data_IF_416028211211
#
_entry.id   IF_416028211211
#
_cell.length_a   1.000
_cell.length_b   1.000
_cell.length_c   1.000
_cell.angle_alpha   90.00
_cell.angle_beta   90.00
_cell.angle_gamma   90.00
#
_symmetry.space_group_name_H-M   'P 1'
#
loop_
_entity.id
_entity.type
_entity.pdbx_description
1 polymer ?
#
# COMPACT_ATOMS: atom_id res chain seq x y z
N UNK A 1 -5.77 -27.53 -30.52
CA UNK A 1 -6.01 -25.61 -30.42
C UNK A 1 -5.05 -25.23 -29.51
N UNK A 2 -4.68 -24.43 -30.40
CA UNK A 2 -3.82 -23.19 -29.79
C UNK A 2 -4.22 -22.27 -28.47
N UNK A 3 -3.57 -21.92 -27.46
CA UNK A 3 -4.09 -21.09 -26.71
C UNK A 3 -3.80 -19.91 -27.32
N UNK A 4 -4.54 -18.93 -27.64
CA UNK A 4 -3.99 -17.36 -27.83
C UNK A 4 -3.84 -16.75 -26.56
N UNK A 5 -2.45 -16.51 -26.80
CA UNK A 5 -1.39 -15.48 -25.74
C UNK A 5 -1.90 -14.41 -25.92
N UNK A 6 -2.84 -13.76 -24.83
CA UNK A 6 -3.13 -12.58 -24.83
C UNK A 6 -2.34 -11.56 -24.36
N UNK A 7 -1.44 -10.96 -25.35
CA UNK A 7 -0.45 -10.08 -25.02
C UNK A 7 -0.86 -8.78 -24.42
N UNK A 8 -0.29 -8.25 -23.59
CA UNK A 8 -1.00 -7.19 -22.88
C UNK A 8 -0.41 -6.32 -23.90
N UNK A 9 -2.14 -5.03 -24.42
CA UNK A 9 -2.24 -4.38 -25.41
C UNK A 9 -1.70 -2.93 -24.40
N UNK A 10 -0.15 -2.63 -24.55
CA UNK A 10 -0.13 -1.22 -24.11
C UNK A 10 -1.30 -0.31 -24.62
N UNK A 11 -2.01 0.24 -23.18
CA UNK A 11 -2.45 1.55 -23.56
C UNK A 11 -2.20 2.49 -24.57
N UNK A 12 -2.71 2.68 -25.77
CA UNK A 12 -2.25 3.77 -26.57
C UNK A 12 -2.34 5.24 -25.98
N UNK A 13 -3.41 5.17 -25.01
CA UNK A 13 -2.84 6.70 -24.20
C UNK A 13 -1.85 6.95 -23.36
N UNK A 14 -1.15 5.98 -22.67
CA UNK A 14 -0.03 6.01 -21.57
C UNK A 14 0.95 7.16 -21.94
N UNK A 15 1.48 7.77 -23.14
CA UNK A 15 2.73 8.62 -22.94
C UNK A 15 1.69 9.45 -23.00
N UNK A 16 0.61 9.93 -23.49
CA UNK A 16 -0.31 11.39 -23.04
C UNK A 16 -0.58 11.66 -21.55
N UNK A 17 -1.27 10.29 -21.04
CA UNK A 17 -1.71 10.55 -19.88
C UNK A 17 -0.41 11.08 -18.82
N UNK A 18 0.63 10.21 -19.54
CA UNK A 18 1.73 10.61 -18.04
C UNK A 18 2.10 11.96 -18.56
N UNK A 19 2.71 12.50 -19.80
CA UNK A 19 2.91 13.69 -19.33
C UNK A 19 1.80 15.20 -18.93
N UNK A 20 0.36 14.46 -19.22
CA UNK A 20 -0.28 15.19 -18.58
C UNK A 20 -0.28 15.04 -17.15
N UNK A 21 0.14 13.88 -16.45
CA UNK A 21 0.08 14.08 -14.75
C UNK A 21 1.31 14.62 -14.26
N UNK A 22 2.43 13.99 -15.07
CA UNK A 22 3.89 14.74 -14.48
C UNK A 22 3.64 16.12 -14.31
N UNK A 23 3.15 17.21 -15.49
CA UNK A 23 2.53 18.17 -15.77
C UNK A 23 2.21 18.99 -14.34
N UNK A 24 0.86 18.02 -14.04
CA UNK A 24 -0.04 18.37 -12.96
C UNK A 24 0.71 17.98 -11.47
N UNK A 25 1.58 17.33 -11.51
CA UNK A 25 1.86 16.89 -10.27
C UNK A 25 3.29 18.01 -9.89
N UNK A 26 3.84 18.69 -10.30
CA UNK A 26 4.63 19.75 -10.36
C UNK A 26 4.31 20.82 -10.05
N UNK A 27 2.74 21.11 -10.25
CA UNK A 27 2.63 22.43 -10.58
C UNK A 27 1.47 22.51 -9.13
N UNK A 28 0.80 21.87 -8.87
CA UNK A 28 0.08 21.74 -8.08
C UNK A 28 0.16 20.90 -6.74
N UNK A 29 1.04 19.75 -6.30
CA UNK A 29 1.08 19.32 -5.26
C UNK A 29 2.05 19.93 -4.51
N UNK A 30 1.59 19.55 -3.19
CA UNK A 30 2.45 20.44 -1.76
C UNK A 30 2.56 19.76 -1.04
N UNK A 31 2.82 18.11 -1.21
CA UNK A 31 2.82 17.50 -0.29
C UNK A 31 4.64 17.47 0.35
N UNK A 32 5.72 17.77 0.03
CA UNK A 32 6.64 18.33 1.23
C UNK A 32 6.61 19.28 1.73
N UNK A 33 5.93 20.21 1.67
CA UNK A 33 5.51 21.70 2.66
C UNK A 33 4.37 21.18 3.47
N UNK A 34 4.00 20.22 3.14
CA UNK A 34 2.65 19.96 4.49
C UNK A 34 3.20 18.80 5.10
N UNK A 35 4.18 17.97 4.85
CA UNK A 35 5.10 16.39 5.57
C UNK A 35 5.87 17.53 6.68
N UNK A 36 5.86 18.49 6.33
CA UNK A 36 6.83 19.63 7.80
C UNK A 36 5.68 19.83 8.83
N UNK A 37 4.93 20.02 8.73
CA UNK A 37 4.20 20.54 9.68
C UNK A 37 3.13 19.40 10.07
N UNK A 38 2.71 19.74 11.77
CA UNK A 38 1.57 18.85 12.25
C UNK A 38 0.27 18.68 11.54
N UNK A 39 -0.35 17.31 11.28
CA UNK A 39 -1.60 16.90 10.72
C UNK A 39 -2.42 17.98 11.13
N UNK A 40 -3.44 18.19 11.03
CA UNK A 40 -4.16 18.99 11.35
C UNK A 40 -5.53 19.29 11.12
N UNK A 41 -5.93 18.23 9.93
CA UNK A 41 -7.34 18.04 8.60
C UNK A 41 -8.42 16.41 9.26
N UNK A 42 -7.89 16.24 10.19
CA UNK A 42 -8.54 15.01 10.35
C UNK A 42 -9.93 14.32 9.88
N UNK A 43 -10.49 15.60 10.01
CA UNK A 43 -12.36 15.44 8.95
C UNK A 43 -12.19 15.11 7.72
N UNK A 44 -11.09 15.18 6.92
CA UNK A 44 -11.38 14.27 5.49
C UNK A 44 -10.62 12.94 5.65
N UNK A 45 -10.35 11.84 6.65
CA UNK A 45 -10.53 11.13 6.70
C UNK A 45 -11.94 9.75 6.64
N UNK A 46 -13.04 10.19 5.70
CA UNK A 46 -13.47 9.76 5.77
C UNK A 46 -14.05 8.58 4.32
N UNK A 47 -14.21 7.39 4.24
CA UNK A 47 -14.95 6.64 3.15
C UNK A 47 -15.27 6.88 2.01
N UNK A 48 -16.13 8.11 1.29
CA UNK A 48 -16.50 8.75 0.65
C UNK A 48 -17.60 7.85 -0.40
N UNK A 49 -18.06 6.75 0.23
CA UNK A 49 -18.96 5.70 -0.19
C UNK A 49 -19.83 6.51 -0.99
N UNK A 50 -20.44 7.55 -0.90
CA UNK A 50 -21.73 8.24 -1.46
C UNK A 50 -21.04 9.30 -2.39
N UNK A 51 -19.64 9.69 -2.44
CA UNK A 51 -19.22 11.21 -2.74
C UNK A 51 -19.40 11.27 -4.45
N UNK A 52 -19.36 12.81 -4.43
CA UNK A 52 -19.61 13.16 -5.91
C UNK A 52 -18.02 13.47 -6.38
N UNK A 53 -17.01 13.43 -5.27
CA UNK A 53 -15.64 14.00 -5.41
C UNK A 53 -14.45 12.84 -5.69
N UNK A 54 -14.65 11.79 -5.16
CA UNK A 54 -13.79 10.99 -4.64
C UNK A 54 -14.33 9.63 -4.83
N UNK A 55 -14.33 8.95 -6.01
CA UNK A 55 -14.25 7.79 -6.66
C UNK A 55 -14.01 6.19 -5.50
N UNK A 56 -13.06 6.47 -5.26
CA UNK A 56 -12.09 5.31 -4.62
C UNK A 56 -11.74 6.12 -3.07
N UNK A 57 -11.82 5.36 -1.92
CA UNK A 57 -10.97 5.93 -0.50
C UNK A 57 -10.34 4.49 -0.03
N UNK A 58 -8.62 5.31 0.54
CA UNK A 58 -7.82 3.48 0.94
C UNK A 58 -7.62 4.02 2.32
N UNK A 59 -8.09 3.07 2.60
CA UNK A 59 -7.42 2.79 4.37
C UNK A 59 -6.28 2.11 4.73
N UNK A 60 -5.16 2.17 5.21
CA UNK A 60 -4.64 1.34 5.93
C UNK A 60 -4.17 1.24 7.05
N UNK A 61 -3.75 0.26 7.73
CA UNK A 61 -2.94 -0.20 9.10
C UNK A 61 -1.65 -0.64 8.57
N UNK A 62 -0.29 -0.67 8.45
CA UNK A 62 0.75 -1.33 8.13
C UNK A 62 1.53 -1.67 9.41
N UNK A 63 1.91 -2.92 10.07
CA UNK A 63 3.23 -2.88 10.99
C UNK A 63 4.37 -3.71 10.55
N UNK A 64 5.37 -3.11 10.38
CA UNK A 64 6.86 -3.88 9.28
C UNK A 64 7.59 -4.31 10.08
N UNK A 65 7.09 -4.80 11.42
CA UNK A 65 8.06 -5.01 12.31
C UNK A 65 7.64 -6.43 13.32
N UNK A 66 6.51 -7.21 13.33
CA UNK A 66 6.18 -8.08 14.63
C UNK A 66 6.73 -9.04 14.81
N UNK A 67 7.55 -9.18 15.86
CA UNK A 67 7.69 -10.86 16.47
C UNK A 67 7.49 -12.21 15.94
N UNK A 68 8.04 -12.83 15.93
CA UNK A 68 7.89 -14.12 15.10
C UNK A 68 6.56 -14.75 15.90
N UNK A 69 5.89 -15.29 15.74
CA UNK A 69 5.71 -15.77 13.99
C UNK A 69 4.87 -14.87 12.97
N UNK A 70 4.15 -14.09 13.05
CA UNK A 70 3.71 -12.68 12.99
C UNK A 70 4.53 -12.17 11.43
N UNK A 71 5.90 -12.01 12.04
CA UNK A 71 6.45 -10.94 11.33
C UNK A 71 6.38 -9.36 10.40
N UNK A 72 4.97 -9.01 10.36
CA UNK A 72 4.81 -8.15 9.70
C UNK A 72 2.95 -8.04 9.84
N UNK A 73 2.18 -6.92 9.97
CA UNK A 73 0.91 -7.10 9.80
C UNK A 73 0.15 -6.10 8.49
N UNK A 74 -0.70 -6.30 7.74
CA UNK A 74 -1.41 -5.62 7.13
C UNK A 74 -3.14 -5.32 7.25
N UNK A 75 -3.30 -4.37 6.90
CA UNK A 75 -4.71 -4.57 6.42
C UNK A 75 -4.68 -2.55 5.60
N UNK A 76 -4.49 -3.62 4.22
CA UNK A 76 -4.76 -2.59 3.28
C UNK A 76 -5.93 -2.25 2.73
N UNK A 77 -6.88 -1.40 2.68
CA UNK A 77 -8.10 -1.53 2.06
C UNK A 77 -8.54 -0.67 0.73
N UNK A 78 -9.23 -1.17 -0.14
CA UNK A 78 -9.55 -0.21 -1.15
C UNK A 78 -11.30 -0.05 -0.87
N UNK A 79 -11.99 1.50 -1.03
CA UNK A 79 -13.17 1.78 -1.02
C UNK A 79 -13.64 2.29 -2.40
N UNK A 80 -13.97 1.33 -2.72
CA UNK A 80 -14.35 2.28 -4.42
C UNK A 80 -12.78 1.47 -5.23
N UNK A 81 -13.26 1.11 -6.63
CA UNK A 81 -12.24 0.33 -7.61
C UNK A 81 -11.31 2.08 -7.95
N UNK A 82 -10.10 1.69 -7.92
CA UNK A 82 -9.27 2.66 -8.81
C UNK A 82 -9.38 3.37 -10.03
N UNK A 83 -10.01 2.51 -11.35
CA UNK A 83 -9.58 2.60 -12.77
C UNK A 83 -8.20 2.33 -12.98
N UNK A 84 -7.36 1.83 -11.96
CA UNK A 84 -5.96 1.31 -12.77
C UNK A 84 -5.44 -0.07 -12.93
N UNK A 85 -4.52 0.21 -13.38
CA UNK A 85 -4.19 -1.47 -14.12
C UNK A 85 -3.60 -2.36 -12.82
N UNK A 86 -2.96 -1.96 -11.86
CA UNK A 86 -2.47 -2.41 -10.82
C UNK A 86 -3.20 -2.62 -9.79
N UNK A 87 -4.40 -2.09 -9.43
CA UNK A 87 -5.31 -2.24 -8.21
C UNK A 87 -6.55 -2.65 -8.64
N UNK A 88 -7.12 -2.51 -9.89
CA UNK A 88 -8.19 -3.04 -9.82
C UNK A 88 -8.01 -4.36 -10.87
N UNK A 89 -8.63 -5.20 -9.34
CA UNK A 89 -9.42 -7.03 -9.64
C UNK A 89 -10.50 -7.18 -9.96
N UNK A 90 -10.82 -7.03 -11.91
CA UNK A 90 -12.37 -7.09 -11.70
C UNK A 90 -12.82 -8.41 -11.98
N UNK A 91 -12.16 -9.17 -11.78
CA UNK A 91 -12.48 -10.63 -11.37
C UNK A 91 -12.83 -10.99 -10.14
N UNK A 92 -12.57 -9.92 -9.16
CA UNK A 92 -12.97 -10.02 -7.64
C UNK A 92 -14.11 -9.43 -7.03
N UNK A 93 -14.78 -8.22 -7.56
CA UNK A 93 -15.89 -8.02 -7.66
C UNK A 93 -16.97 -8.80 -6.76
N UNK A 94 -17.26 -7.79 -5.79
CA UNK A 94 -18.56 -8.00 -5.22
C UNK A 94 -19.55 -7.76 -5.60
N UNK A 95 -19.25 -6.42 -6.31
CA UNK A 95 -20.54 -5.39 -6.77
C UNK A 95 -20.22 -4.70 -8.22
N UNK A 96 -20.50 -3.83 -8.69
CA UNK A 96 -20.26 -2.93 -9.42
C UNK A 96 -18.91 -2.09 -8.77
N UNK A 97 -18.26 -1.36 -9.10
CA UNK A 97 -16.82 -1.13 -9.37
C UNK A 97 -16.57 -0.04 -8.40
N UNK A 98 -17.89 0.52 -8.34
CA UNK A 98 -17.71 1.96 -7.41
C UNK A 98 -18.49 1.39 -5.65
N UNK A 99 -19.31 0.38 -5.63
CA UNK A 99 -19.38 -0.28 -4.15
C UNK A 99 -18.88 -1.12 -3.85
N UNK A 100 -17.39 -1.81 -4.60
CA UNK A 100 -16.67 -2.77 -3.92
C UNK A 100 -15.71 -2.36 -3.13
N UNK A 101 -15.67 -2.74 -1.71
CA UNK A 101 -14.58 -2.79 -0.77
C UNK A 101 -14.00 -3.99 -0.93
N UNK A 102 -12.54 -3.64 -1.25
CA UNK A 102 -11.40 -4.72 -0.91
C UNK A 102 -10.47 -4.62 -0.26
N UNK A 103 -10.01 -5.68 0.97
CA UNK A 103 -8.72 -5.46 1.95
C UNK A 103 -7.48 -6.66 1.61
N UNK A 104 -6.74 -6.37 1.64
CA UNK A 104 -5.65 -7.53 2.19
C UNK A 104 -5.74 -7.39 3.66
N UNK A 105 -5.33 -8.42 4.18
CA UNK A 105 -5.11 -8.50 5.96
C UNK A 105 -4.47 -9.24 6.43
N UNK A 106 -3.81 -9.15 7.31
CA UNK A 106 -2.97 -10.53 7.64
C UNK A 106 -1.50 -10.66 8.11
N UNK A 107 -1.34 -11.34 8.50
CA UNK A 107 0.09 -11.53 9.20
C UNK A 107 1.10 -12.59 8.69
N UNK A 108 2.35 -13.04 8.62
CA UNK A 108 2.86 -14.08 7.78
C UNK A 108 2.12 -15.21 8.77
N UNK A 109 2.20 -15.17 9.50
CA UNK A 109 1.18 -16.60 10.54
C UNK A 109 -0.28 -16.50 9.89
N UNK A 110 -1.05 -15.72 9.55
CA UNK A 110 -2.14 -15.89 8.91
C UNK A 110 -1.99 -16.53 7.62
N UNK A 111 -0.87 -16.60 6.61
CA UNK A 111 -0.73 -16.63 5.62
C UNK A 111 -1.54 -18.00 4.77
N UNK A 112 -2.40 -18.32 3.70
CA UNK A 112 -2.34 -17.93 2.68
C UNK A 112 -3.95 -16.57 3.14
N UNK A 113 -4.47 -16.52 4.22
CA UNK A 113 -5.14 -15.53 4.44
C UNK A 113 -5.12 -14.31 4.62
N UNK A 114 -5.43 -13.02 4.28
CA UNK A 114 -6.70 -12.75 4.38
C UNK A 114 -7.01 -12.03 2.94
N UNK A 115 -7.89 -12.26 1.94
CA UNK A 115 -8.35 -11.41 0.56
C UNK A 115 -10.21 -10.95 1.04
N UNK A 116 -10.45 -10.31 0.91
CA UNK A 116 -11.91 -9.96 0.88
C UNK A 116 -12.15 -8.85 0.10
N UNK A 117 -13.67 -9.01 -0.65
CA UNK A 117 -14.30 -8.15 -1.45
C UNK A 117 -15.61 -8.08 -1.23
N UNK A 118 -15.71 -6.98 -0.59
CA UNK A 118 -17.41 -6.66 -0.12
C UNK A 118 -18.49 -5.91 -0.77
N UNK A 119 -19.40 -5.78 -0.66
CA UNK A 119 -20.63 -4.94 -1.19
C UNK A 119 -20.62 -3.97 -0.45
N UNK A 120 -20.23 -2.81 -0.78
CA UNK A 120 -20.85 -1.46 -0.27
C UNK A 120 -22.66 -1.26 0.46
N UNK A 121 -23.06 -2.40 -0.49
CA UNK A 121 -24.98 -2.38 -0.03
C UNK A 121 -24.89 -3.42 0.79
N UNK A 122 -24.09 -4.28 1.06
CA UNK A 122 -24.17 -5.51 2.21
C UNK A 122 -23.53 -5.61 3.32
N UNK A 123 -22.33 -6.30 2.60
CA UNK A 123 -21.03 -6.53 3.54
C UNK A 123 -20.08 -5.72 4.51
N UNK A 124 -19.98 -4.33 3.64
CA UNK A 124 -18.99 -3.30 4.10
C UNK A 124 -19.77 -2.27 4.80
N UNK A 125 -19.70 -1.86 6.40
CA UNK A 125 -20.47 -1.06 7.05
C UNK A 125 -19.39 0.01 7.25
N UNK A 126 -19.96 1.33 7.03
CA UNK A 126 -18.82 2.25 7.33
C UNK A 126 -19.64 3.41 7.76
N UNK A 127 -19.35 4.48 8.65
CA UNK A 127 -20.30 5.81 9.17
C UNK A 127 -19.77 6.62 8.34
N UNK A 128 -20.36 7.76 7.69
CA UNK A 128 -20.10 9.03 6.91
C UNK A 128 -18.60 9.88 7.45
N UNK A 129 -18.88 10.14 9.16
CA UNK A 129 -17.31 10.37 9.64
C UNK A 129 -16.23 9.89 9.43
N UNK A 130 -15.98 8.72 9.21
CA UNK A 130 -15.30 7.57 9.27
C UNK A 130 -14.85 7.05 10.46
N UNK A 131 -15.88 7.11 11.15
CA UNK A 131 -16.16 6.57 12.77
C UNK A 131 -15.70 5.40 12.66
N UNK A 132 -15.90 4.54 11.99
CA UNK A 132 -16.19 2.55 11.80
C UNK A 132 -15.90 2.44 10.16
N UNK A 133 -15.13 1.55 10.18
CA UNK A 133 -14.60 0.99 8.86
C UNK A 133 -14.95 -0.81 8.90
N UNK A 134 -16.14 -1.73 8.67
CA UNK A 134 -16.55 -2.74 9.06
C UNK A 134 -16.34 -3.57 7.42
N UNK A 135 -15.82 -4.46 7.39
CA UNK A 135 -15.09 -5.23 6.22
C UNK A 135 -15.76 -6.78 6.54
N UNK A 136 -16.91 -7.34 6.46
CA UNK A 136 -17.73 -8.15 7.26
C UNK A 136 -17.66 -8.71 8.11
N UNK A 137 -17.37 -9.83 8.45
CA UNK A 137 -17.02 -10.32 9.90
C UNK A 137 -15.45 -10.79 10.40
N UNK A 138 -14.33 -9.87 8.78
CA UNK A 138 -13.34 -10.16 9.35
C UNK A 138 -12.25 -9.09 10.00
N UNK A 139 -12.57 -8.01 9.69
CA UNK A 139 -11.78 -7.08 10.39
C UNK A 139 -12.87 -5.72 10.46
N UNK A 140 -12.69 -5.16 11.67
CA UNK A 140 -13.14 -4.01 12.08
C UNK A 140 -11.89 -2.60 12.59
N UNK A 141 -12.18 -1.65 11.96
CA UNK A 141 -11.49 -0.25 12.23
C UNK A 141 -12.91 0.97 12.65
N UNK A 142 -12.55 1.29 14.24
CA UNK A 142 -13.36 2.04 14.44
C UNK A 142 -12.74 2.96 15.28
N UNK A 143 -13.41 4.52 15.76
CA UNK A 143 -12.65 5.40 16.45
C UNK A 143 -12.49 6.87 15.46
N UNK A 144 -12.04 7.79 16.65
CA UNK A 144 -11.51 8.51 16.13
C UNK A 144 -10.20 9.67 16.37
N UNK A 145 -9.67 10.10 15.40
CA UNK A 145 -8.12 10.79 14.87
C UNK A 145 -8.20 11.41 16.77
N UNK A 146 -7.38 11.31 17.56
CA UNK A 146 -6.25 10.51 17.26
C UNK A 146 -6.26 8.67 17.60
N UNK A 147 -7.59 8.36 17.76
CA UNK A 147 -7.71 7.38 18.94
C UNK A 147 -8.40 6.03 17.75
N UNK A 148 -8.16 5.05 17.59
CA UNK A 148 -8.64 4.18 16.59
C UNK A 148 -8.63 2.63 17.28
N UNK A 149 -9.25 1.99 17.30
CA UNK A 149 -9.19 0.65 17.75
C UNK A 149 -9.64 -0.25 16.07
N UNK A 150 -8.46 -1.38 16.10
CA UNK A 150 -8.33 -2.23 15.26
C UNK A 150 -8.52 -3.92 15.68
N UNK A 151 -9.83 -4.64 15.24
CA UNK A 151 -10.29 -5.44 15.41
C UNK A 151 -10.78 -6.73 14.34
N UNK A 152 -10.41 -7.77 14.61
CA UNK A 152 -10.53 -8.55 13.32
C UNK A 152 -10.25 -10.39 13.87
N UNK A 153 -10.39 -11.40 12.55
CA UNK A 153 -10.02 -12.25 12.49
C UNK A 153 -9.78 -12.65 10.96
N UNK A 154 -8.53 -13.00 10.99
CA UNK A 154 -7.69 -13.09 9.74
C UNK A 154 -6.94 -14.29 9.16
N UNK A 155 -8.22 -15.17 9.16
CA UNK A 155 -7.63 -16.59 8.89
C UNK A 155 -7.72 -17.40 10.55
N UNK A 156 -6.19 -17.75 10.72
CA UNK A 156 -6.02 -18.53 12.32
C UNK A 156 -5.75 -17.57 12.99
N UNK A 157 -5.57 -16.48 12.70
CA UNK A 157 -4.79 -15.04 13.70
C UNK A 157 -5.99 -14.34 14.14
N UNK A 158 -6.66 -14.42 15.52
CA UNK A 158 -7.28 -12.35 15.91
C UNK A 158 -6.22 -11.87 16.15
N UNK A 159 -6.83 -10.56 15.93
CA UNK A 159 -6.19 -9.34 15.77
C UNK A 159 -7.00 -8.17 16.88
N UNK A 160 -6.32 -7.49 17.69
CA UNK A 160 -6.80 -6.99 18.48
C UNK A 160 -5.61 -5.47 18.97
N UNK A 161 -6.01 -4.36 18.40
CA UNK A 161 -4.90 -3.05 18.22
C UNK A 161 -5.32 -2.07 18.79
N UNK A 162 -5.05 -1.30 19.65
CA UNK A 162 -5.54 0.35 19.87
C UNK A 162 -4.16 1.07 18.98
N UNK A 163 -4.87 1.65 18.13
CA UNK A 163 -3.67 2.93 17.72
C UNK A 163 -3.77 3.90 18.18
N UNK A 164 -2.99 5.13 18.27
CA UNK A 164 -3.09 6.59 18.83
C UNK A 164 -2.02 6.82 17.36
N UNK A 165 -2.68 7.72 16.85
CA UNK A 165 -2.10 8.46 15.43
C UNK A 165 -1.42 9.72 16.08
N UNK A 166 -0.15 9.91 15.80
CA UNK A 166 0.54 11.33 16.04
C UNK A 166 0.09 12.09 15.18
N UNK A 167 0.33 13.39 15.27
CA UNK A 167 0.53 14.53 14.49
C UNK A 167 1.44 14.80 12.71
N UNK A 168 2.55 13.54 13.25
CA UNK A 168 3.54 13.00 12.22
C UNK A 168 3.15 12.60 10.99
N UNK A 169 2.78 13.55 9.72
CA UNK A 169 2.61 13.42 8.87
C UNK A 169 3.47 13.17 7.27
N UNK A 170 3.55 11.70 6.52
CA UNK A 170 3.91 12.23 5.66
C UNK A 170 2.89 12.44 4.12
N UNK A 171 2.62 13.51 3.44
CA UNK A 171 2.33 13.57 2.27
C UNK A 171 2.83 12.77 1.12
N UNK A 172 2.17 11.53 0.59
CA UNK A 172 2.55 11.18 -0.92
C UNK A 172 2.03 12.07 -1.82
N UNK A 173 0.74 12.61 -1.74
CA UNK A 173 0.30 13.45 -2.61
C UNK A 173 -0.74 14.73 -1.48
N UNK A 174 -0.50 16.00 -1.95
CA UNK A 174 -1.60 16.64 -1.44
C UNK A 174 -2.01 18.28 -2.32
N UNK A 175 -3.15 17.61 -3.08
CA UNK A 175 -3.62 18.30 -3.87
C UNK A 175 -5.26 18.51 -3.73
N UNK A 176 -6.26 19.62 -4.66
CA UNK A 176 -7.67 19.46 -4.65
C UNK A 176 -8.73 17.74 -4.93
N UNK A 177 -7.38 17.24 -5.84
CA UNK A 177 -8.43 15.99 -6.44
C UNK A 177 -7.22 14.78 -5.98
N UNK A 178 -6.39 14.82 -5.48
CA UNK A 178 -5.31 13.39 -4.58
C UNK A 178 -5.92 13.94 -3.23
N UNK A 179 -5.68 13.26 -1.91
CA UNK A 179 -5.21 13.29 -0.84
C UNK A 179 -4.40 12.12 -1.09
N UNK A 180 -2.97 11.84 -0.34
CA UNK A 180 -2.95 10.66 0.23
C UNK A 180 -1.69 11.15 1.10
N UNK A 181 -1.91 10.38 2.29
CA UNK A 181 -0.90 10.52 3.62
C UNK A 181 -0.92 8.91 4.07
N UNK A 182 0.96 9.26 4.80
CA UNK A 182 0.66 8.49 6.32
C UNK A 182 0.86 9.04 7.66
N UNK A 183 -0.11 8.56 8.63
CA UNK A 183 0.26 8.80 9.90
C UNK A 183 1.33 8.06 10.68
N UNK A 184 2.67 8.52 11.04
CA UNK A 184 2.90 8.21 12.25
C UNK A 184 1.96 7.82 13.60
N UNK A 185 2.03 6.33 13.76
CA UNK A 185 1.03 5.52 14.29
C UNK A 185 1.57 4.83 15.90
N UNK A 186 1.27 5.11 17.29
CA UNK A 186 1.91 4.05 17.59
C UNK A 186 0.92 3.18 17.97
N UNK A 187 0.98 1.90 18.30
CA UNK A 187 0.34 0.81 18.49
C UNK A 187 0.62 -0.20 19.66
N UNK A 188 -0.51 -0.51 20.16
CA UNK A 188 -0.68 -1.48 20.96
C UNK A 188 -1.93 -3.07 21.43
N UNK A 189 -1.59 -3.96 21.54
CA UNK A 189 -2.49 -5.11 21.75
C UNK A 189 -2.06 -6.22 21.42
N UNK A 190 -2.48 -7.15 20.97
CA UNK A 190 -2.29 -8.51 20.72
C UNK A 190 -2.76 -9.45 19.40
N UNK A 191 -1.58 -10.01 19.11
CA UNK A 191 -1.99 -11.24 18.15
C UNK A 191 -2.44 -12.85 19.14
N UNK A 192 -3.71 -13.49 18.48
CA UNK A 192 -3.84 -14.57 19.18
C UNK A 192 -3.94 -15.82 17.89
N UNK A 193 -3.26 -16.80 17.74
CA UNK A 193 -3.32 -18.25 16.89
C UNK A 193 -4.13 -18.62 17.38
N UNK A 194 -5.34 -18.82 16.52
CA UNK A 194 -6.90 -19.62 16.84
C UNK A 194 -6.59 -21.20 17.18
N UNK A 195 -5.40 -21.89 16.50
CA UNK A 195 -5.51 -23.40 16.64
C UNK A 195 -4.57 -23.76 18.48
N UNK A 196 -3.69 -22.85 18.36
CA UNK A 196 -2.28 -22.94 19.50
C UNK A 196 -3.00 -21.87 20.94
N UNK A 197 -4.17 -21.59 20.48
CA UNK A 197 -4.49 -20.46 21.33
C UNK A 197 -2.96 -19.26 21.99
N UNK A 198 -1.85 -19.70 21.32
CA UNK A 198 -1.00 -18.58 21.63
C UNK A 198 -1.10 -17.52 21.58
N UNK A 199 -1.04 -16.65 22.63
CA UNK A 199 -1.09 -15.09 22.14
C UNK A 199 -0.08 -14.49 22.37
N UNK A 200 0.35 -13.28 21.63
CA UNK A 200 1.66 -12.40 21.20
C UNK A 200 1.49 -11.11 21.53
N UNK A 201 1.54 -10.14 22.80
CA UNK A 201 1.55 -8.76 23.22
C UNK A 201 2.15 -8.13 22.45
N UNK A 202 1.67 -7.17 21.74
CA UNK A 202 2.60 -6.31 21.08
C UNK A 202 2.75 -4.48 21.24
N UNK A 203 3.77 -4.24 20.97
CA UNK A 203 3.46 -2.62 20.53
C UNK A 203 4.56 -2.02 20.18
N UNK A 204 4.70 -0.74 19.29
CA UNK A 204 5.26 -0.21 18.61
C UNK A 204 4.66 0.85 17.73
N UNK A 205 5.60 1.57 16.63
CA UNK A 205 5.07 1.98 15.29
C UNK A 205 4.40 1.38 14.36
N UNK A 206 3.54 1.95 13.96
CA UNK A 206 3.22 1.37 12.15
C UNK A 206 2.51 2.89 11.72
N UNK A 207 2.20 2.37 10.51
CA UNK A 207 1.42 3.31 9.60
C UNK A 207 0.32 3.05 9.98
N UNK A 208 -0.38 4.58 9.48
CA UNK A 208 -1.85 4.25 9.46
C UNK A 208 -2.34 5.15 8.26
N UNK A 209 -2.91 5.01 7.14
CA UNK A 209 -2.93 5.75 5.73
C UNK A 209 -4.24 5.79 5.57
N UNK A 210 -4.33 7.03 4.62
CA UNK A 210 -5.42 7.66 3.72
C UNK A 210 -5.14 7.87 2.60
N UNK A 211 -6.26 7.38 1.60
CA UNK A 211 -5.92 8.08 0.47
C UNK A 211 -7.45 8.36 -0.31
N UNK A 212 -7.54 9.21 -0.86
CA UNK A 212 -8.75 9.62 -1.87
C UNK A 212 -8.77 10.24 -3.24
N UNK A 213 -9.41 9.55 -3.90
CA UNK A 213 -8.85 10.23 -5.27
C UNK A 213 -10.28 9.92 -6.40
N UNK A 214 -10.53 11.11 -7.33
CA UNK A 214 -11.56 10.88 -8.81
C UNK A 214 -11.41 9.40 -9.17
N UNK A 215 -12.23 8.91 -9.35
CA UNK A 215 -12.38 7.79 -10.99
C UNK A 215 -13.16 7.48 -11.99
N UNK A 216 -12.92 7.21 -12.48
CA UNK A 216 -13.78 7.17 -13.68
C UNK A 216 -15.33 6.38 -13.68
N UNK A 217 -14.81 5.25 -12.40
CA UNK A 217 -16.29 4.75 -11.77
C UNK A 217 -17.93 5.16 -11.22
N UNK A 218 -16.99 6.88 -10.95
CA UNK A 218 -18.41 7.35 -11.21
C UNK A 218 -19.07 8.08 -11.93
N UNK A 219 -18.84 7.74 -13.25
CA UNK A 219 -19.73 7.75 -14.57
C UNK A 219 -19.90 6.47 -15.34
N UNK A 220 -19.36 5.38 -14.71
CA UNK A 220 -19.18 3.99 -15.08
C UNK A 220 -19.68 3.04 -14.10
N UNK A 221 -20.45 2.40 -14.46
CA UNK A 221 -21.18 1.09 -13.82
C UNK A 221 -20.69 -0.04 -13.62
N UNK A 222 -20.11 -0.13 -15.30
CA UNK A 222 -19.12 -1.68 -15.60
C UNK A 222 -17.86 -1.38 -15.15
N UNK A 223 -16.53 -2.65 -15.29
CA UNK A 223 -15.38 -2.71 -15.06
C UNK A 223 -14.73 -1.90 -16.26
N UNK A 224 -13.54 -1.21 -16.65
CA UNK A 224 -12.92 -0.44 -17.50
C UNK A 224 -12.10 -1.89 -18.75
N UNK A 225 -12.71 -1.97 -19.47
CA UNK A 225 -11.16 -2.74 -20.20
C UNK A 225 -9.84 -2.42 -20.38
N UNK A 226 -8.57 -3.27 -19.52
CA UNK A 226 -7.60 -2.88 -19.64
C UNK A 226 -6.70 -1.89 -19.97
N UNK A 227 -6.88 -1.66 -21.61
CA UNK A 227 -6.38 -0.71 -22.39
C UNK A 227 -7.17 0.88 -22.11
N UNK A 228 -7.89 1.02 -21.29
CA UNK A 228 -9.01 2.37 -20.74
C UNK A 228 -8.03 2.34 -19.18
N UNK A 229 -7.63 1.33 -18.50
CA UNK A 229 -7.61 1.82 -17.70
C UNK A 229 -6.00 2.48 -17.11
N UNK A 230 -6.18 3.57 -16.18
CA UNK A 230 -4.73 4.22 -15.75
C UNK A 230 -3.79 3.40 -15.64
N UNK A 231 -2.53 3.46 -16.76
CA UNK A 231 -1.81 2.53 -17.24
C UNK A 231 -0.15 2.19 -15.94
N UNK A 232 -1.31 2.84 -14.64
CA UNK A 232 0.05 2.13 -13.19
C UNK A 232 0.03 1.03 -13.68
N UNK A 233 1.32 0.57 -13.90
CA UNK A 233 1.33 -1.18 -13.97
C UNK A 233 2.97 -1.97 -13.38
N UNK A 234 3.24 -0.85 -12.35
CA UNK A 234 4.04 -1.20 -11.34
C UNK A 234 4.17 0.01 -9.99
N UNK A 235 4.18 -0.95 -9.12
CA UNK A 235 3.73 -0.57 -8.07
C UNK A 235 5.13 -1.54 -6.94
N UNK A 236 5.58 -0.42 -5.92
CA UNK A 236 6.51 -1.03 -4.99
C UNK A 236 6.33 -0.15 -4.36
N UNK A 237 5.77 -0.62 -2.48
CA UNK A 237 5.76 0.24 -1.35
C UNK A 237 6.66 -0.12 -0.05
N UNK A 238 7.54 -0.02 0.45
CA UNK A 238 8.09 -0.25 1.86
C UNK A 238 7.80 0.46 3.04
N UNK A 239 7.80 -0.13 3.83
CA UNK A 239 7.57 0.33 5.88
C UNK A 239 8.75 -0.19 6.30
N UNK A 240 9.85 0.88 6.67
CA UNK A 240 10.19 0.14 7.80
C UNK A 240 10.59 1.30 8.85
N UNK A 241 10.46 0.50 10.14
CA UNK A 241 11.23 1.56 11.76
C UNK A 241 11.97 1.10 11.80
N UNK A 242 13.17 2.44 11.90
CA UNK A 242 14.71 2.09 11.79
C UNK A 242 15.29 2.61 12.95
N UNK A 243 14.29 2.22 14.29
CA UNK A 243 14.47 1.93 15.63
C UNK A 243 12.71 1.84 16.37
N UNK A 244 12.86 2.89 17.41
CA UNK A 244 11.48 3.05 18.36
C UNK A 244 11.05 4.49 18.12
N UNK A 245 11.90 5.44 17.24
CA UNK A 245 11.27 6.31 16.87
C UNK A 245 10.53 6.75 15.59
N UNK A 246 12.11 6.03 14.74
CA UNK A 246 12.04 6.60 13.28
C UNK A 246 11.50 5.78 12.82
N UNK A 247 10.73 6.30 11.32
CA UNK A 247 10.59 5.43 10.35
C UNK A 247 10.67 5.87 8.66
N UNK A 248 10.90 5.46 7.90
CA UNK A 248 10.70 5.19 6.19
C UNK A 248 9.55 5.05 5.49
N UNK A 249 9.54 5.45 4.45
CA UNK A 249 8.27 5.32 3.59
C UNK A 249 8.80 5.00 2.39
N UNK A 250 9.32 3.82 1.81
CA UNK A 250 9.80 3.98 0.48
C UNK A 250 8.55 3.68 -0.99
N UNK A 251 8.60 4.02 -1.87
CA UNK A 251 8.16 3.95 -2.82
C UNK A 251 8.34 4.13 -4.52
N UNK A 252 8.02 3.14 -5.42
CA UNK A 252 8.32 2.91 -6.47
C UNK A 252 7.14 2.91 -7.96
N UNK A 253 6.65 3.53 -8.61
CA UNK A 253 5.88 3.57 -9.75
C UNK A 253 6.26 3.45 -10.99
N UNK A 254 5.89 2.86 -11.87
CA UNK A 254 5.61 3.14 -13.19
C UNK A 254 4.39 3.27 -14.31
N UNK A 255 4.24 4.23 -15.28
CA UNK A 255 3.45 4.25 -16.14
C UNK A 255 3.60 4.17 -17.22
N UNK A 256 2.80 2.24 -17.79
CA UNK A 256 3.24 2.39 -19.39
C UNK A 256 5.00 1.76 -19.39
N UNK A 257 5.40 0.94 -18.24
CA UNK A 257 6.23 0.37 -18.51
C UNK A 257 7.84 1.56 -17.96
N UNK A 258 7.60 2.20 -17.68
CA UNK A 258 8.47 3.69 -17.73
C UNK A 258 8.07 4.07 -16.18
N UNK A 259 9.91 4.47 -15.10
CA UNK A 259 9.33 5.19 -14.10
C UNK A 259 8.51 5.94 -14.30
N UNK A 260 7.50 6.90 -13.66
CA UNK A 260 7.29 8.15 -12.89
C UNK A 260 7.46 8.69 -11.68
N UNK A 261 7.57 8.09 -10.59
CA UNK A 261 7.81 9.03 -9.33
C UNK A 261 8.49 7.33 -8.67
N UNK A 262 9.86 8.06 -7.59
CA UNK A 262 10.65 6.98 -6.96
C UNK A 262 9.95 7.89 -5.94
N UNK A 263 9.89 7.85 -4.44
CA UNK A 263 9.62 8.20 -3.40
C UNK A 263 10.61 7.95 -1.99
N UNK A 264 10.91 8.60 -1.47
CA UNK A 264 11.45 8.16 -0.09
C UNK A 264 11.12 9.71 0.80
N UNK A 265 10.61 8.75 2.18
CA UNK A 265 9.90 9.87 3.59
C UNK A 265 10.46 9.48 4.30
N UNK A 266 10.76 10.22 5.43
CA UNK A 266 11.38 9.82 6.51
C UNK A 266 10.59 10.67 7.71
N UNK A 267 10.00 10.10 9.06
CA UNK A 267 9.20 10.92 10.15
C UNK A 267 10.14 10.21 11.54
N UNK A 268 10.11 10.75 12.26
CA UNK A 268 9.76 10.29 13.35
C UNK A 268 9.25 10.83 15.00
N UNK A 269 9.28 10.28 16.05
CA UNK A 269 8.46 10.69 17.09
C UNK A 269 8.86 12.02 17.15
N UNK A 270 9.97 12.55 17.36
CA UNK A 270 10.40 14.03 17.71
C UNK A 270 10.79 14.89 16.57
N UNK A 271 10.36 14.83 14.93
CA UNK A 271 11.01 15.39 13.67
C UNK A 271 9.44 15.16 12.78
N UNK A 272 9.04 16.17 12.32
CA UNK A 272 8.31 15.94 11.39
C UNK A 272 8.80 15.53 10.02
N UNK A 273 7.47 15.26 8.97
CA UNK A 273 8.04 14.27 7.76
C UNK A 273 9.00 15.27 6.86
N UNK A 274 9.96 14.50 6.21
CA UNK A 274 10.92 15.43 4.99
C UNK A 274 10.92 14.30 3.77
N UNK A 275 10.68 14.70 3.11
CA UNK A 275 11.28 14.12 1.87
C UNK A 275 12.36 14.14 1.35
N UNK A 276 13.03 13.15 0.90
CA UNK A 276 14.88 13.05 0.46
C UNK A 276 14.71 13.94 -1.19
N UNK A 277 15.45 14.11 -1.79
CA UNK A 277 15.69 15.43 -2.87
C UNK A 277 15.41 13.90 -4.11
N UNK A 278 16.30 12.76 -4.18
CA UNK A 278 16.52 11.87 -4.90
C UNK A 278 16.22 10.53 -4.43
N UNK A 279 15.58 9.61 -4.94
CA UNK A 279 15.56 7.99 -4.62
C UNK A 279 15.70 7.42 -5.62
N UNK A 280 16.30 6.03 -5.49
CA UNK A 280 15.90 4.99 -6.50
C UNK A 280 16.08 3.81 -6.22
N UNK A 281 15.11 3.28 -6.71
CA UNK A 281 14.51 1.74 -6.44
C UNK A 281 15.28 0.59 -7.69
N UNK A 282 15.57 -0.08 -6.75
CA UNK A 282 16.43 -1.34 -7.89
C UNK A 282 15.69 -2.82 -7.25
N UNK A 283 15.26 -3.66 -8.63
CA UNK A 283 15.17 -5.01 -8.12
C UNK A 283 16.78 -5.76 -8.59
N UNK A 284 17.80 -6.32 -7.62
CA UNK A 284 18.61 -6.59 -7.60
C UNK A 284 18.47 -8.08 -8.00
N UNK A 285 17.68 -9.09 -7.63
CA UNK A 285 17.59 -10.41 -7.92
C UNK A 285 15.73 -10.89 -7.64
N UNK A 286 15.61 -11.33 -8.84
CA UNK A 286 14.41 -12.02 -9.00
C UNK A 286 14.74 -13.64 -8.59
N UNK A 287 13.08 -14.01 -7.97
CA UNK A 287 12.86 -15.27 -7.60
C UNK A 287 12.83 -16.05 -8.94
N UNK A 288 13.18 -17.34 -8.59
CA UNK A 288 13.42 -18.18 -9.93
C UNK A 288 12.68 -18.77 -11.19
N UNK A 289 10.82 -18.61 -10.67
CA UNK A 289 10.15 -18.37 -11.16
C UNK A 289 9.30 -17.25 -10.76
N UNK A 290 8.28 -16.68 -11.83
CA UNK A 290 7.00 -15.89 -11.85
C UNK A 290 6.01 -16.51 -10.76
N UNK A 291 5.47 -16.16 -10.11
CA UNK A 291 4.33 -16.53 -9.22
C UNK A 291 2.88 -16.55 -9.90
N UNK A 292 2.19 -17.50 -10.48
CA UNK A 292 0.94 -17.01 -10.36
C UNK A 292 0.23 -16.40 -9.06
N UNK A 293 -0.76 -15.56 -9.76
CA UNK A 293 -2.21 -15.11 -8.92
C UNK A 293 -3.28 -15.68 -8.82
N UNK A 294 -4.41 -15.79 -7.68
CA UNK A 294 -5.45 -16.64 -8.07
C UNK A 294 -6.19 -16.52 -9.03
N UNK A 295 -6.21 -15.28 -10.02
CA UNK A 295 -6.61 -15.35 -11.24
C UNK A 295 -5.85 -15.43 -12.63
N UNK A 296 -4.73 -16.46 -12.63
CA UNK A 296 -3.59 -16.69 -13.68
C UNK A 296 -2.89 -15.45 -14.30
N UNK A 297 -2.90 -14.75 -13.54
CA UNK A 297 -1.78 -13.26 -13.93
C UNK A 297 -0.15 -13.94 -13.25
N UNK A 298 0.60 -14.19 -14.20
CA UNK A 298 2.20 -14.17 -13.63
C UNK A 298 2.48 -12.82 -13.33
N UNK A 299 3.75 -13.11 -12.20
CA UNK A 299 4.13 -11.89 -11.38
C UNK A 299 5.53 -12.10 -11.24
N UNK A 300 6.74 -11.80 -12.03
CA UNK A 300 7.95 -12.01 -11.25
C UNK A 300 7.98 -10.93 -9.89
N UNK A 301 8.34 -11.99 -9.07
CA UNK A 301 8.34 -11.40 -7.33
C UNK A 301 10.13 -11.08 -7.16
N UNK A 302 10.56 -10.13 -6.54
CA UNK A 302 11.71 -9.36 -6.83
C UNK A 302 12.41 -10.87 -4.85
N UNK A 303 13.79 -11.69 -5.44
CA UNK A 303 14.39 -11.99 -4.12
C UNK A 303 14.81 -10.99 -3.43
N UNK A 304 15.52 -9.64 -4.03
CA UNK A 304 16.32 -9.27 -3.48
C UNK A 304 16.12 -7.60 -4.16
N UNK A 305 15.99 -6.53 -3.31
CA UNK A 305 15.73 -5.08 -3.90
C UNK A 305 16.65 -4.16 -3.25
N UNK A 306 16.99 -3.13 -3.84
CA UNK A 306 17.83 -1.76 -2.93
C UNK A 306 16.90 -0.58 -3.19
N UNK A 307 16.62 0.53 -2.00
CA UNK A 307 16.78 1.70 -2.04
C UNK A 307 17.41 2.22 -1.55
N UNK A 308 18.07 3.54 -2.76
CA UNK A 308 18.93 4.45 -2.03
C UNK A 308 18.36 5.88 -2.41
N UNK A 309 18.44 6.56 -1.25
CA UNK A 309 18.09 8.07 -1.27
C UNK A 309 19.66 8.93 -0.63
N UNK A 310 19.31 10.49 -1.43
CA UNK A 310 20.32 11.23 -1.43
C UNK A 310 19.47 12.55 -1.08
N UNK A 311 20.36 13.64 -0.14
CA UNK A 311 20.59 14.91 -0.07
C UNK A 311 21.68 15.25 -0.40
N UNK A 312 21.68 16.67 -0.32
CA UNK A 312 23.13 17.39 -0.48
C UNK A 312 24.09 17.11 -0.36
N UNK A 313 24.05 16.56 1.18
CA UNK A 313 25.38 15.73 1.25
C UNK A 313 25.76 14.53 0.93
N UNK A 314 24.96 13.95 0.12
CA UNK A 314 25.35 12.38 -0.95
C UNK A 314 24.28 11.37 -0.15
N UNK A 315 24.82 10.49 0.17
CA UNK A 315 23.78 8.98 0.48
C UNK A 315 23.20 9.27 1.68
N UNK A 316 21.76 9.65 2.24
CA UNK A 316 21.17 9.47 3.51
C UNK A 316 21.04 8.19 3.91
N UNK A 317 20.27 7.59 2.74
CA UNK A 317 19.26 6.40 3.09
C UNK A 317 19.85 5.11 2.11
N UNK A 318 20.68 3.85 2.84
CA UNK A 318 20.62 2.71 1.21
C UNK A 318 19.76 1.64 2.69
N UNK A 319 18.86 0.87 1.63
CA UNK A 319 18.12 -0.31 2.07
C UNK A 319 18.58 -1.04 1.22
N UNK A 320 18.80 -2.05 1.81
CA UNK A 320 18.70 -3.37 1.30
C UNK A 320 18.26 -4.47 1.83
N UNK A 321 17.05 -5.15 0.88
CA UNK A 321 16.09 -5.61 1.26
C UNK A 321 15.78 -7.07 0.47
N UNK A 322 15.98 -8.18 1.06
CA UNK A 322 15.47 -9.34 1.00
C UNK A 322 14.26 -9.82 1.57
N UNK A 323 13.84 -10.79 0.51
CA UNK A 323 12.35 -10.99 0.52
C UNK A 323 12.48 -12.81 1.74
N UNK A 324 11.80 -12.86 2.52
CA UNK A 324 12.19 -14.12 3.53
C UNK A 324 11.14 -14.29 3.58
N UNK A 325 9.80 -13.94 3.17
CA UNK A 325 8.32 -13.98 3.82
C UNK A 325 7.08 -14.89 2.79
N UNK A 326 6.01 -15.38 3.28
CA UNK A 326 5.10 -15.63 1.97
C UNK A 326 4.78 -14.56 1.96
N UNK A 327 3.93 -14.76 0.41
CA UNK A 327 3.33 -13.61 -0.27
C UNK A 327 1.57 -13.73 -0.07
N UNK A 328 1.04 -12.68 0.52
CA UNK A 328 0.18 -13.02 0.55
C UNK A 328 -0.72 -12.33 -0.37
N UNK A 329 -1.41 -13.07 -1.43
CA UNK A 329 -2.63 -11.67 -2.34
C UNK A 329 -3.40 -11.28 -2.11
N UNK A 330 -3.65 -9.92 -2.74
CA UNK A 330 -4.83 -8.91 -2.50
C UNK A 330 -4.73 -7.71 -2.76
N UNK A 331 -2.98 -6.95 -2.79
CA UNK A 331 -2.94 -5.38 -3.09
C UNK A 331 -3.51 -5.32 -4.26
N UNK A 332 -4.68 -5.09 -4.46
CA UNK A 332 -5.67 -5.37 -6.03
C UNK A 332 -4.98 -6.10 -6.98
N UNK A 333 -3.82 -6.85 -7.84
CA UNK A 333 -3.38 -7.82 -8.75
C UNK A 333 -2.21 -8.30 -8.30
N UNK A 334 -1.53 -7.46 -6.69
CA UNK A 334 -0.52 -8.01 -6.62
C UNK A 334 -0.38 -8.59 -5.00
N UNK A 335 0.86 -8.74 -4.14
CA UNK A 335 0.75 -9.27 -2.89
C UNK A 335 1.55 -8.21 -2.03
N UNK A 336 1.11 -8.88 -0.64
CA UNK A 336 1.83 -8.24 0.55
C UNK A 336 2.62 -9.13 1.26
N UNK A 337 3.70 -8.67 1.91
CA UNK A 337 4.56 -9.54 2.68
C UNK A 337 5.69 -8.51 3.41
N UNK A 338 6.70 -9.82 4.23
CA UNK A 338 7.58 -9.10 5.14
C UNK A 338 9.06 -9.25 4.02
N UNK A 339 10.28 -8.58 4.66
CA UNK A 339 11.08 -8.92 4.27
C UNK A 339 11.74 -8.55 5.74
N UNK A 340 13.56 -9.31 5.52
CA UNK A 340 14.34 -8.68 6.06
C UNK A 340 15.31 -7.58 5.45
N UNK A 341 16.10 -7.00 6.30
CA UNK A 341 16.67 -5.83 5.39
C UNK A 341 17.93 -5.26 6.73
N UNK A 342 18.99 -4.86 5.82
CA UNK A 342 20.23 -3.85 6.25
C UNK A 342 19.65 -2.40 5.62
N UNK A 343 20.31 -1.85 7.06
CA UNK A 343 19.93 -0.12 6.59
C UNK A 343 20.70 0.69 7.13
N UNK A 344 21.81 1.64 5.95
CA UNK A 344 22.36 2.78 6.36
C UNK A 344 21.85 3.74 6.38
N UNK A 345 21.67 4.25 7.88
CA UNK A 345 20.49 5.51 8.61
C UNK A 345 21.65 6.53 9.56
N UNK A 346 21.56 7.62 8.69
CA UNK A 346 22.20 8.57 9.93
C UNK A 346 24.13 8.37 10.33
N UNK A 347 24.42 7.47 9.58
CA UNK A 347 26.11 7.14 9.07
C UNK A 347 25.71 5.74 10.38
N UNK A 348 24.56 4.91 10.43
CA UNK A 348 24.46 3.68 11.70
C UNK A 348 23.84 2.38 10.86
N UNK A 349 24.66 1.75 10.82
CA UNK A 349 23.72 0.22 10.08
C UNK A 349 22.71 -0.03 10.97
N UNK A 350 21.67 -0.29 10.64
CA UNK A 350 20.22 -0.92 11.59
C UNK A 350 20.00 -2.23 10.52
N UNK A 351 19.16 -3.34 11.53
CA UNK A 351 18.94 -4.47 10.45
C UNK A 351 17.77 -5.21 11.49
N UNK A 352 16.59 -5.19 10.31
CA UNK A 352 15.55 -5.75 11.36
C UNK A 352 14.50 -6.01 9.99
N UNK A 353 13.21 -6.14 10.22
CA UNK A 353 11.77 -6.91 9.43
C UNK A 353 11.32 -5.22 8.75
N UNK A 354 10.80 -5.44 7.35
CA UNK A 354 10.47 -4.15 6.57
C UNK A 354 8.66 -5.09 6.45
N UNK A 355 7.92 -4.02 5.99
CA UNK A 355 6.68 -4.45 4.75
C UNK A 355 6.43 -3.96 3.51
N UNK A 356 6.28 -4.80 3.05
CA UNK A 356 6.00 -4.60 1.38
C UNK A 356 4.92 -4.86 0.53
N UNK A 357 4.31 -4.04 -0.12
CA UNK A 357 3.60 -4.05 -1.08
C UNK A 357 4.09 -4.25 -2.49
N UNK A 358 3.86 -4.90 -3.78
CA UNK A 358 4.47 -5.65 -4.81
C UNK A 358 3.34 -5.56 -6.14
N UNK A 359 3.56 -5.10 -7.16
CA UNK A 359 2.61 -5.03 -7.84
C UNK A 359 3.41 -4.99 -9.35
N UNK A 360 3.56 -5.69 -10.09
CA UNK A 360 4.28 -5.59 -11.57
C UNK A 360 3.18 -6.29 -12.46
N UNK A 361 2.78 -4.96 -13.00
CA UNK A 361 1.63 -5.39 -14.35
C UNK A 361 2.46 -5.22 -15.93
N UNK A 362 3.48 -4.60 -15.96
CA UNK A 362 4.23 -4.78 -17.11
C UNK A 362 4.52 -6.07 -18.35
N UNK A 363 4.05 -5.82 -18.98
CA UNK A 363 4.92 -7.08 -20.08
C UNK A 363 5.98 -7.53 -19.81
N UNK A 364 6.01 -8.98 -19.73
CA UNK A 364 7.38 -9.66 -19.61
C UNK A 364 8.44 -8.94 -20.85
N UNK A 365 9.36 -8.31 -20.94
CA UNK A 365 10.51 -7.71 -21.50
C UNK A 365 11.20 -8.74 -22.11
N UNK A 366 10.82 -9.51 -23.60
CA UNK A 366 11.72 -10.14 -24.16
C UNK A 366 13.20 -10.03 -23.79
N UNK A 367 13.99 -10.48 -22.61
CA UNK A 367 15.48 -10.37 -22.33
C UNK A 367 15.67 -11.53 -23.05
N UNK A 368 15.69 -11.20 -24.37
CA UNK A 368 16.63 -11.64 -25.47
C UNK A 368 16.64 -10.80 -26.18
N UNK A 369 17.35 -10.26 -26.62
CA UNK A 369 18.21 -9.12 -27.74
C UNK A 369 19.79 -9.08 -27.42
N UNK A 370 20.86 -9.73 -27.47
CA UNK A 370 22.27 -9.67 -27.13
C UNK A 370 22.97 -7.96 -27.20
#
# INVERSE_FOLDING_TARGET
MEGATVRPMMSLAAPAIRRTLTGLSRRFDRADHWSTRPFDEPEIMVPNVQSRKYGWTHFGVMIPDLPEPHRFFSAMSLIGATGSLAFDNDHALADVPRRNASIVAGTAASHPAHFGNYSTASDFVSHADGSLLRFGDDLTISGHYPDYHLGGRLGGVDVDLRLTNTDKVNWFFRNPVYKHFSLLTEYRGYFTETDSGRRTDVEGLCAFEYGACPSLYQLRSTPLPSGLKAPLDYFVYQIINLGSDDQVLLSHYCLGGQPFMTTALARSRNEFGRRFEHAKFRVEEFQSSAVETPYGIPMRIPAATTFTAMDSDGIALEVRAELDTSLTFGLGSGFVTGFRHRTMWKGRQVEGRGYMEYIDRRAPVDSDIP
#
